data_IF_217010923120
#
_entry.id   IF_217010923120
#
_cell.length_a   1.000
_cell.length_b   1.000
_cell.length_c   1.000
_cell.angle_alpha   90.00
_cell.angle_beta   90.00
_cell.angle_gamma   90.00
#
_symmetry.space_group_name_H-M   'P 1'
#
loop_
_entity.id
_entity.type
_entity.pdbx_description
1 polymer ?
#
# COMPACT_ATOMS: atom_id res chain seq x y z
N UNK A 1 10.60 -52.72 -22.28
CA UNK A 1 9.16 -52.34 -21.31
C UNK A 1 9.62 -51.00 -20.08
N UNK A 2 10.66 -50.30 -20.49
CA UNK A 2 11.25 -49.11 -19.64
C UNK A 2 11.45 -47.81 -20.29
N UNK A 3 10.35 -47.32 -21.23
CA UNK A 3 10.55 -45.88 -21.52
C UNK A 3 9.39 -44.77 -21.48
N UNK A 4 7.72 -45.48 -20.62
CA UNK A 4 7.07 -45.26 -21.08
C UNK A 4 6.59 -44.35 -19.50
N UNK A 5 7.39 -44.37 -18.24
CA UNK A 5 6.74 -44.27 -17.02
C UNK A 5 7.43 -42.73 -16.82
N UNK A 6 8.66 -42.40 -17.34
CA UNK A 6 9.11 -41.49 -17.17
C UNK A 6 8.54 -39.92 -17.39
N UNK A 7 7.36 -39.67 -17.93
CA UNK A 7 6.63 -38.66 -18.53
C UNK A 7 5.71 -38.17 -17.72
N UNK A 8 5.10 -39.25 -17.00
CA UNK A 8 4.18 -38.82 -16.32
C UNK A 8 4.33 -38.15 -14.74
N UNK A 9 6.27 -38.13 -14.23
CA UNK A 9 6.32 -37.52 -13.58
C UNK A 9 6.19 -35.74 -13.10
N UNK A 10 6.42 -35.22 -14.54
CA UNK A 10 6.72 -34.17 -15.18
C UNK A 10 5.29 -33.35 -15.55
N UNK A 11 4.72 -33.44 -15.06
CA UNK A 11 2.96 -32.83 -14.84
C UNK A 11 2.26 -33.05 -13.01
N UNK A 12 3.08 -32.95 -12.97
CA UNK A 12 2.71 -32.13 -11.40
C UNK A 12 2.79 -30.68 -11.95
N UNK A 13 1.17 -30.32 -12.18
CA UNK A 13 1.37 -28.98 -12.01
C UNK A 13 1.32 -27.93 -11.64
N UNK A 14 2.59 -27.24 -11.62
CA UNK A 14 2.33 -25.97 -11.05
C UNK A 14 1.34 -25.45 -10.81
N UNK A 15 0.14 -25.72 -10.25
CA UNK A 15 -1.36 -24.66 -9.96
C UNK A 15 0.04 -23.63 -8.87
N UNK A 16 0.31 -22.51 -8.89
CA UNK A 16 -0.02 -21.96 -8.23
C UNK A 16 -0.64 -21.28 -8.60
N UNK A 17 -1.71 -21.42 -7.70
CA UNK A 17 -2.76 -20.63 -6.77
C UNK A 17 -1.86 -19.87 -6.32
N UNK A 18 -1.77 -18.53 -6.82
CA UNK A 18 -1.35 -17.28 -6.23
C UNK A 18 -2.35 -16.93 -4.44
N UNK A 19 -1.40 -17.82 -3.52
CA UNK A 19 -2.28 -17.90 -2.16
C UNK A 19 -2.58 -16.65 -1.45
N UNK A 20 -3.27 -16.34 -1.04
CA UNK A 20 -3.76 -14.71 -0.45
C UNK A 20 -2.66 -15.36 1.07
N UNK A 21 -1.36 -14.11 1.13
CA UNK A 21 -0.93 -14.57 2.53
C UNK A 21 -1.52 -13.41 3.43
N UNK A 22 -1.46 -13.83 4.84
CA UNK A 22 -2.45 -13.07 5.46
C UNK A 22 -2.50 -11.73 5.58
N UNK A 23 -3.46 -10.65 5.33
CA UNK A 23 -3.34 -9.31 5.43
C UNK A 23 -3.50 -8.67 4.05
N UNK A 24 -3.69 -9.74 2.95
CA UNK A 24 -3.10 -9.38 1.34
C UNK A 24 -4.98 -9.54 1.55
N UNK A 25 -4.93 -8.65 0.41
CA UNK A 25 -6.51 -8.68 -0.52
C UNK A 25 -5.89 -8.72 -2.21
N UNK A 26 -7.38 -9.57 -2.34
CA UNK A 26 -6.89 -9.61 -4.02
C UNK A 26 -8.41 -9.57 -5.00
N UNK A 27 -8.64 -8.60 -5.90
CA UNK A 27 -9.64 -7.95 -6.40
C UNK A 27 -10.40 -9.31 -6.99
N UNK A 28 -11.45 -9.83 -7.11
CA UNK A 28 -13.10 -10.07 -7.92
C UNK A 28 -12.99 -9.09 -9.09
N UNK A 29 -12.08 -9.31 -10.58
CA UNK A 29 -12.90 -8.12 -11.68
C UNK A 29 -13.90 -8.77 -12.15
N UNK A 30 -14.44 -9.64 -11.97
CA UNK A 30 -16.27 -9.66 -12.62
C UNK A 30 -16.73 -8.68 -12.27
N UNK A 31 -16.34 -8.66 -10.59
CA UNK A 31 -17.18 -7.58 -9.75
C UNK A 31 -17.70 -5.94 -10.18
N UNK A 32 -16.53 -5.50 -10.44
CA UNK A 32 -16.41 -3.81 -11.39
C UNK A 32 -17.83 -3.83 -11.73
N UNK A 33 -18.87 -2.55 -11.34
CA UNK A 33 -19.97 -1.67 -11.22
C UNK A 33 -19.88 -0.57 -11.35
N UNK A 34 -19.60 -0.01 -12.50
CA UNK A 34 -20.00 1.58 -12.37
C UNK A 34 -20.94 2.12 -11.63
N UNK A 35 -20.94 3.11 -11.01
CA UNK A 35 -22.00 3.57 -10.31
C UNK A 35 -22.71 5.21 -10.72
N UNK A 36 -21.37 5.66 -11.91
CA UNK A 36 -22.25 7.13 -12.73
C UNK A 36 -22.02 6.74 -13.99
N UNK A 37 -22.84 7.51 -15.09
CA UNK A 37 -23.06 7.38 -16.38
C UNK A 37 -22.29 8.15 -16.94
N UNK A 38 -20.25 8.34 -17.31
CA UNK A 38 -19.81 9.88 -17.68
C UNK A 38 -19.39 9.04 -18.95
N UNK A 39 -19.50 8.26 -19.85
CA UNK A 39 -18.80 7.38 -20.71
C UNK A 39 -18.86 8.47 -22.07
N UNK A 40 -19.74 9.27 -22.38
CA UNK A 40 -19.68 9.88 -23.12
C UNK A 40 -19.29 11.55 -22.97
N UNK A 41 -18.97 11.67 -21.78
CA UNK A 41 -18.21 13.24 -21.57
C UNK A 41 -17.04 13.38 -22.49
N UNK A 42 -16.62 14.29 -22.06
CA UNK A 42 -15.55 14.97 -22.51
C UNK A 42 -14.22 14.76 -21.23
N UNK A 43 -13.13 14.47 -21.31
CA UNK A 43 -12.04 14.71 -20.37
C UNK A 43 -12.00 15.75 -19.92
N UNK A 44 -11.47 16.24 -18.44
CA UNK A 44 -11.22 14.92 -17.90
C UNK A 44 -12.54 14.32 -17.01
N UNK A 45 -12.50 13.19 -17.19
CA UNK A 45 -14.01 12.42 -16.58
C UNK A 45 -13.61 11.60 -15.04
N UNK A 46 -14.62 11.63 -14.04
CA UNK A 46 -14.38 11.02 -13.17
C UNK A 46 -15.01 9.81 -12.93
N UNK A 47 -14.64 8.55 -12.63
CA UNK A 47 -15.46 7.37 -12.71
C UNK A 47 -15.56 7.17 -11.19
N UNK A 48 -16.98 6.49 -10.49
CA UNK A 48 -16.89 6.18 -9.72
C UNK A 48 -17.31 4.17 -9.68
N UNK A 49 -16.68 3.32 -9.13
CA UNK A 49 -17.14 2.12 -9.83
C UNK A 49 -17.01 1.28 -8.22
N UNK A 50 -17.58 0.42 -8.17
CA UNK A 50 -17.58 -0.46 -7.05
C UNK A 50 -16.98 -1.83 -7.47
N UNK A 51 -16.07 -2.65 -6.13
CA UNK A 51 -15.56 -3.89 -6.88
C UNK A 51 -15.70 -4.54 -5.12
N UNK A 52 -15.19 -6.26 -5.23
CA UNK A 52 -15.68 -6.77 -4.44
C UNK A 52 -13.87 -7.32 -4.34
N UNK A 53 -13.33 -6.88 -3.23
CA UNK A 53 -11.59 -8.22 -3.14
C UNK A 53 -12.04 -9.24 -2.21
N UNK A 54 -11.86 -10.27 -2.04
CA UNK A 54 -11.39 -11.04 -1.25
C UNK A 54 -9.86 -11.30 -0.48
N UNK A 55 -10.31 -10.75 0.81
CA UNK A 55 -9.03 -10.68 2.13
C UNK A 55 -8.78 -11.47 3.11
N UNK A 56 -7.78 -12.16 3.39
CA UNK A 56 -7.10 -12.95 4.13
C UNK A 56 -6.98 -12.23 5.54
N UNK A 57 -7.99 -12.35 6.74
CA UNK A 57 -7.18 -12.46 7.89
C UNK A 57 -7.22 -13.80 9.18
N UNK A 58 -7.28 -13.74 10.30
CA UNK A 58 -7.03 -14.73 11.20
C UNK A 58 -7.77 -15.75 11.12
N UNK A 59 -9.35 -15.29 11.10
CA UNK A 59 -10.52 -15.71 10.46
C UNK A 59 -10.80 -16.55 9.50
N UNK A 60 -10.12 -16.13 8.58
CA UNK A 60 -10.45 -16.58 6.91
C UNK A 60 -10.51 -16.00 5.69
N UNK A 61 -11.22 -16.34 4.99
CA UNK A 61 -11.58 -14.93 3.87
C UNK A 61 -12.61 -14.38 3.97
N UNK A 62 -12.64 -13.02 4.26
CA UNK A 62 -13.74 -12.08 3.97
C UNK A 62 -13.96 -11.04 2.76
N UNK A 63 -15.07 -11.54 2.27
CA UNK A 63 -15.13 -10.63 1.28
C UNK A 63 -15.79 -9.28 1.15
N UNK A 64 -15.28 -8.65 0.82
CA UNK A 64 -15.54 -6.58 1.34
C UNK A 64 -15.49 -6.13 -0.34
N UNK A 65 -16.70 -5.47 -0.14
CA UNK A 65 -16.81 -4.28 -1.19
C UNK A 65 -16.90 -2.72 -1.36
N UNK A 66 -16.41 -2.61 -1.66
CA UNK A 66 -15.23 -1.04 -2.01
C UNK A 66 -15.45 0.01 -2.74
N UNK A 67 -15.52 1.18 -2.64
CA UNK A 67 -15.98 1.89 -3.62
C UNK A 67 -14.71 2.82 -4.13
N UNK A 68 -14.02 3.32 -5.47
CA UNK A 68 -13.25 3.75 -5.95
C UNK A 68 -13.63 4.76 -6.77
N UNK A 69 -12.82 5.99 -6.68
CA UNK A 69 -13.04 7.02 -7.34
C UNK A 69 -11.50 7.42 -8.46
N UNK A 70 -11.92 7.75 -9.28
CA UNK A 70 -10.37 7.95 -10.46
C UNK A 70 -10.92 8.63 -11.35
N UNK A 71 -10.26 9.90 -11.38
CA UNK A 71 -10.11 10.59 -12.73
C UNK A 71 -8.92 10.43 -13.44
N UNK A 72 -9.40 10.15 -14.77
CA UNK A 72 -9.40 9.98 -15.95
C UNK A 72 -8.97 11.15 -17.19
N UNK A 73 -8.01 11.32 -17.48
CA UNK A 73 -7.78 12.48 -18.47
C UNK A 73 -7.42 12.29 -19.95
N UNK A 74 -7.30 10.89 -20.53
CA UNK A 74 -7.23 10.67 -21.72
C UNK A 74 -7.65 8.93 -21.60
N UNK A 75 -7.79 8.30 -22.90
CA UNK A 75 -8.31 6.46 -23.06
C UNK A 75 -7.37 5.63 -21.91
N UNK A 76 -6.01 6.40 -21.87
CA UNK A 76 -4.88 5.56 -21.03
C UNK A 76 -5.04 4.97 -20.28
N UNK A 77 -5.53 6.47 -19.16
CA UNK A 77 -6.19 6.55 -18.19
C UNK A 77 -7.59 5.62 -17.63
N UNK A 78 -8.56 5.69 -18.54
CA UNK A 78 -8.92 4.81 -18.39
C UNK A 78 -8.89 3.39 -18.20
N UNK A 79 -7.84 2.93 -19.09
CA UNK A 79 -7.68 1.60 -19.32
C UNK A 79 -6.87 1.29 -17.63
N UNK A 80 -5.98 2.26 -17.48
CA UNK A 80 -4.92 2.09 -16.22
C UNK A 80 -5.69 2.42 -14.74
N UNK A 81 -6.32 3.34 -14.45
CA UNK A 81 -6.83 4.07 -13.48
C UNK A 81 -8.26 3.88 -13.20
N UNK A 82 -9.21 3.42 -14.40
CA UNK A 82 -10.77 2.90 -13.62
C UNK A 82 -10.68 1.38 -14.06
N UNK A 83 -10.07 0.46 -12.95
CA UNK A 83 -9.43 -0.56 -12.92
C UNK A 83 -9.66 -1.12 -11.32
N UNK A 84 -10.13 -2.08 -10.82
CA UNK A 84 -10.41 -2.31 -9.06
C UNK A 84 -8.48 -2.40 -9.07
N UNK A 85 -8.52 -2.24 -7.48
CA UNK A 85 -6.59 -2.50 -6.84
C UNK A 85 -6.67 -3.57 -7.44
N UNK A 86 -5.48 -4.17 -7.73
CA UNK A 86 -4.55 -4.62 -7.47
C UNK A 86 -4.93 -5.25 -9.51
N UNK A 87 -5.72 -4.76 -9.78
CA UNK A 87 -5.57 -5.45 -11.50
C UNK A 87 -4.99 -4.57 -12.50
N UNK A 88 -4.19 -5.67 -13.26
CA UNK A 88 -3.32 -5.00 -14.19
C UNK A 88 -3.69 -5.50 -15.90
N UNK A 89 -3.64 -4.30 -16.15
CA UNK A 89 -3.92 -4.45 -17.78
C UNK A 89 -2.76 -3.71 -18.86
N UNK A 90 -2.63 -4.75 -20.10
CA UNK A 90 -1.59 -5.03 -20.45
C UNK A 90 -2.25 -4.32 -22.33
N UNK A 91 -1.17 -3.33 -22.67
CA UNK A 91 -1.67 -2.49 -23.68
C UNK A 91 -0.89 -3.50 -25.17
N UNK A 92 -2.00 -3.43 -25.89
CA UNK A 92 -1.85 -4.87 -27.14
C UNK A 92 -2.38 -3.69 -28.44
N UNK A 93 -1.85 -4.26 -29.17
CA UNK A 93 -1.75 -3.09 -31.24
C UNK A 93 -2.98 -2.39 -31.17
N UNK A 94 -4.30 -2.91 -30.40
CA UNK A 94 -5.63 -2.35 -30.87
C UNK A 94 -6.02 -2.01 -29.54
N UNK A 95 -5.41 -1.69 -28.58
CA UNK A 95 -6.29 -1.26 -27.42
C UNK A 95 -5.70 -1.81 -26.22
N UNK A 96 -6.24 -1.44 -25.39
CA UNK A 96 -5.66 -2.57 -23.52
C UNK A 96 -7.22 -3.88 -23.22
N UNK A 97 -6.10 -4.70 -22.69
CA UNK A 97 -6.42 -5.86 -22.37
C UNK A 97 -6.45 -6.31 -20.90
N UNK A 98 -7.23 -6.85 -20.32
CA UNK A 98 -6.38 -7.86 -18.78
C UNK A 98 -5.66 -8.60 -18.59
N UNK A 99 -4.40 -8.63 -18.14
CA UNK A 99 -3.45 -9.09 -17.58
C UNK A 99 -3.98 -9.98 -16.63
N UNK A 100 -3.94 -9.46 -15.21
CA UNK A 100 -3.85 -10.47 -14.14
C UNK A 100 -4.22 -9.48 -13.17
N UNK A 101 -4.29 -10.06 -11.90
CA UNK A 101 -4.78 -9.40 -10.72
C UNK A 101 -3.60 -9.99 -9.36
N UNK A 102 -3.32 -8.73 -8.80
CA UNK A 102 -1.73 -8.79 -8.34
C UNK A 102 -2.41 -9.04 -6.75
N UNK A 103 -2.50 -9.56 -5.95
CA UNK A 103 -2.87 -9.30 -4.18
C UNK A 103 -1.90 -8.19 -3.42
N UNK A 104 -2.65 -7.50 -3.30
CA UNK A 104 -1.82 -6.05 -2.27
C UNK A 104 -2.03 -6.37 -1.25
N UNK A 105 -1.17 -5.80 -0.11
CA UNK A 105 -1.08 -5.68 1.46
C UNK A 105 -2.75 -4.76 1.50
N UNK A 106 -3.28 -5.26 2.77
CA UNK A 106 -4.88 -4.36 3.07
C UNK A 106 -4.27 -2.70 3.67
N UNK A 107 -3.11 -2.90 4.13
CA UNK A 107 -3.14 -1.66 4.75
C UNK A 107 -2.37 -0.42 3.86
N UNK A 108 -1.99 -0.65 2.48
CA UNK A 108 -1.10 0.14 1.11
C UNK A 108 -2.54 0.49 0.65
N UNK A 109 -3.71 -0.39 0.55
CA UNK A 109 -4.67 0.35 -0.14
C UNK A 109 -5.44 1.86 -0.01
N UNK A 110 -6.25 2.26 -1.22
CA UNK A 110 -6.38 3.53 -1.33
C UNK A 110 -7.92 3.12 -1.00
N UNK A 111 -8.63 2.51 -0.99
CA UNK A 111 -10.09 2.35 -0.59
C UNK A 111 -10.40 2.17 0.34
N UNK A 112 -11.37 3.10 1.02
CA UNK A 112 -11.24 3.49 2.81
C UNK A 112 -12.05 2.11 3.32
N UNK A 113 -12.83 1.35 2.63
CA UNK A 113 -13.32 0.19 3.14
C UNK A 113 -12.33 -1.12 3.28
N UNK A 114 -11.64 -1.42 2.27
CA UNK A 114 -10.56 -2.02 3.00
C UNK A 114 -9.49 -2.22 3.84
N UNK A 115 -9.25 -0.68 3.73
CA UNK A 115 -8.17 0.22 4.99
C UNK A 115 -8.84 0.33 6.28
N UNK A 116 -10.06 0.31 6.31
CA UNK A 116 -10.75 0.74 7.96
C UNK A 116 -11.11 -1.05 8.36
N UNK A 117 -11.54 -1.94 7.48
CA UNK A 117 -11.64 -3.10 8.12
C UNK A 117 -10.24 -4.12 8.21
N UNK A 118 -9.07 -3.55 7.25
CA UNK A 118 -7.33 -3.69 7.91
C UNK A 118 -6.93 -3.31 8.95
N UNK A 119 -7.23 -2.03 9.39
CA UNK A 119 -7.32 -1.34 10.98
C UNK A 119 -7.76 -1.85 11.74
N UNK A 120 -9.02 -2.76 11.86
CA UNK A 120 -9.53 -4.07 12.43
C UNK A 120 -9.18 -5.30 13.07
N UNK A 121 -8.84 -5.52 11.94
CA UNK A 121 -8.51 -7.07 11.84
C UNK A 121 -6.81 -7.15 11.76
N UNK A 122 -6.20 -6.43 10.49
CA UNK A 122 -4.52 -6.99 10.23
C UNK A 122 -3.75 -6.23 11.38
N UNK A 123 -3.25 -6.30 12.35
CA UNK A 123 -2.06 -6.01 12.63
C UNK A 123 -0.62 -5.48 11.64
N UNK A 124 -0.38 -4.18 11.75
CA UNK A 124 0.53 -3.43 10.61
C UNK A 124 1.86 -4.30 10.46
N UNK A 125 2.43 -4.64 11.44
CA UNK A 125 3.55 -5.34 10.86
C UNK A 125 3.48 -6.68 10.85
N UNK A 126 3.54 -7.17 9.44
CA UNK A 126 3.26 -8.66 9.44
C UNK A 126 4.09 -9.10 8.03
N UNK A 127 4.28 -10.44 7.91
CA UNK A 127 4.72 -11.02 6.69
C UNK A 127 4.38 -10.30 5.32
N UNK A 128 3.01 -9.78 5.50
CA UNK A 128 2.91 -9.10 4.11
C UNK A 128 3.16 -7.62 3.73
N UNK A 129 3.32 -6.96 5.11
CA UNK A 129 4.13 -5.69 5.45
C UNK A 129 5.56 -5.65 5.31
N UNK A 130 6.37 -6.83 5.02
CA UNK A 130 7.38 -6.64 4.82
C UNK A 130 8.45 -5.90 4.05
N UNK A 131 7.62 -6.24 3.12
CA UNK A 131 8.82 -5.57 1.64
C UNK A 131 8.66 -3.96 1.28
N UNK A 132 6.96 -3.59 2.18
CA UNK A 132 7.26 -1.98 2.31
C UNK A 132 7.67 -1.68 3.61
N UNK A 133 8.31 -2.34 5.00
CA UNK A 133 8.54 -1.92 5.66
C UNK A 133 10.43 -2.12 5.38
N UNK A 134 11.23 -3.16 4.91
CA UNK A 134 12.35 -2.92 4.27
C UNK A 134 12.14 -1.69 3.46
N UNK A 135 11.38 -1.55 2.62
CA UNK A 135 11.77 -0.11 1.73
C UNK A 135 11.41 1.04 2.68
N UNK A 136 10.29 1.24 3.78
CA UNK A 136 10.57 2.32 4.41
C UNK A 136 11.77 2.62 5.96
N UNK A 137 12.25 1.45 6.23
CA UNK A 137 14.05 1.54 6.00
C UNK A 137 14.55 1.98 5.73
N UNK A 138 14.83 1.31 4.38
CA UNK A 138 16.02 2.43 3.93
C UNK A 138 15.58 3.71 3.53
N UNK A 139 14.42 3.91 3.44
CA UNK A 139 14.72 5.35 3.48
C UNK A 139 14.81 6.58 4.14
N UNK A 140 14.35 5.75 5.85
CA UNK A 140 14.43 6.63 6.86
C UNK A 140 16.04 6.64 7.24
N UNK A 141 16.60 5.33 6.61
CA UNK A 141 18.28 5.65 7.33
C UNK A 141 18.71 6.68 6.07
N UNK A 142 18.59 6.85 5.13
CA UNK A 142 18.79 7.60 3.94
C UNK A 142 18.73 9.14 4.64
N UNK A 143 17.34 9.65 4.99
CA UNK A 143 17.29 10.78 5.71
C UNK A 143 18.16 10.47 6.90
N UNK A 144 17.93 9.74 7.69
CA UNK A 144 18.85 9.87 9.25
C UNK A 144 19.75 10.57 8.76
N UNK A 145 21.16 9.62 7.75
CA UNK A 145 22.42 9.96 7.75
C UNK A 145 22.59 11.38 7.01
N UNK A 146 21.46 11.50 5.82
CA UNK A 146 21.60 13.14 5.61
C UNK A 146 21.34 14.66 6.80
N UNK A 147 20.62 13.88 7.39
CA UNK A 147 20.28 14.78 9.14
C UNK A 147 21.39 15.02 9.81
N UNK A 148 21.98 13.70 9.86
CA UNK A 148 23.69 14.13 10.99
C UNK A 148 24.42 14.43 10.31
N UNK A 149 24.24 14.50 8.73
CA UNK A 149 25.42 15.73 8.21
C UNK A 149 24.88 16.82 8.25
N UNK A 150 23.72 17.28 8.30
CA UNK A 150 23.54 18.57 8.92
C UNK A 150 23.51 19.29 10.19
N UNK A 151 22.99 17.90 10.88
CA UNK A 151 23.01 18.25 12.27
C UNK A 151 24.74 18.66 12.85
N UNK A 152 25.80 18.65 12.04
CA UNK A 152 26.93 19.08 12.11
C UNK A 152 26.58 20.92 12.54
N UNK A 153 25.87 21.40 12.15
CA UNK A 153 25.33 22.99 11.88
C UNK A 153 23.93 23.27 12.93
N UNK A 154 23.64 21.98 13.36
CA UNK A 154 22.35 22.20 14.08
C UNK A 154 21.71 21.34 14.42
N UNK A 155 21.16 21.61 16.34
CA UNK A 155 20.47 21.03 17.27
C UNK A 155 19.45 20.02 16.39
N UNK A 156 18.49 20.43 15.82
CA UNK A 156 17.26 19.81 15.30
C UNK A 156 17.60 18.85 14.30
N UNK A 157 18.56 19.08 13.48
CA UNK A 157 18.55 17.90 12.66
C UNK A 157 19.48 16.25 13.35
N UNK A 158 20.31 16.90 13.92
CA UNK A 158 21.50 15.97 14.90
C UNK A 158 20.51 15.30 15.83
N UNK A 159 19.63 16.05 16.38
CA UNK A 159 18.69 14.89 17.27
C UNK A 159 17.47 14.13 16.15
N UNK A 160 16.70 14.68 15.29
CA UNK A 160 16.36 14.39 14.13
C UNK A 160 17.30 12.70 13.45
N UNK A 161 18.31 12.78 12.96
CA UNK A 161 19.02 12.19 12.66
C UNK A 161 19.18 11.30 13.50
N UNK A 162 19.42 11.06 14.69
CA UNK A 162 19.77 10.35 15.93
C UNK A 162 18.12 8.96 16.16
N UNK A 163 17.68 9.81 16.36
CA UNK A 163 16.52 9.32 16.62
C UNK A 163 15.81 8.42 15.09
N UNK A 164 16.02 8.76 13.95
CA UNK A 164 15.65 8.11 12.96
C UNK A 164 16.79 6.98 13.06
N UNK A 165 17.45 7.00 13.40
CA UNK A 165 18.83 5.97 12.96
C UNK A 165 18.79 4.69 14.19
N UNK A 166 18.06 5.52 14.99
CA UNK A 166 17.71 4.25 16.43
C UNK A 166 16.37 3.71 15.42
N UNK A 167 15.43 4.44 14.90
CA UNK A 167 14.13 3.36 14.84
C UNK A 167 14.73 2.35 13.29
N UNK A 168 15.88 2.83 12.90
CA UNK A 168 15.65 1.34 11.57
C UNK A 168 16.94 0.52 12.56
N UNK A 169 17.58 1.03 12.89
CA UNK A 169 18.01 -0.12 13.85
C UNK A 169 17.31 -0.66 14.75
N UNK A 170 16.47 -0.70 14.92
CA UNK A 170 15.44 -1.32 15.91
C UNK A 170 14.86 -2.66 15.19
N UNK A 171 14.97 -4.23 15.46
CA UNK A 171 15.04 -5.34 15.23
C UNK A 171 13.94 -5.54 15.04
N UNK A 172 13.40 -5.97 16.78
CA UNK A 172 12.20 -6.75 17.01
C UNK A 172 10.79 -5.95 17.40
N UNK A 173 11.24 -5.20 18.37
CA UNK A 173 10.10 -4.52 18.84
C UNK A 173 9.61 -2.97 18.63
N UNK A 174 10.21 -2.43 17.35
CA UNK A 174 9.45 -1.54 16.90
C UNK A 174 9.25 -0.38 17.79
N UNK A 175 9.59 0.25 19.01
CA UNK A 175 8.89 0.54 20.12
C UNK A 175 8.68 2.28 20.03
N UNK A 176 10.18 2.50 19.51
CA UNK A 176 9.96 3.99 19.32
C UNK A 176 9.63 4.16 17.34
N UNK A 177 9.32 3.33 16.64
CA UNK A 177 8.54 4.00 15.45
C UNK A 177 7.32 3.73 15.80
N UNK A 178 6.64 3.03 16.84
CA UNK A 178 5.19 2.63 17.48
C UNK A 178 4.74 4.14 18.35
N UNK A 179 5.87 4.87 18.94
CA UNK A 179 5.89 5.89 19.55
C UNK A 179 5.59 6.78 18.40
N UNK A 180 6.21 7.27 17.99
CA UNK A 180 6.15 8.31 16.98
C UNK A 180 5.02 8.07 15.76
N UNK A 181 4.71 6.64 15.72
CA UNK A 181 3.38 6.60 14.84
C UNK A 181 1.98 7.20 15.30
N UNK A 182 2.03 6.57 16.62
CA UNK A 182 1.34 7.10 17.63
C UNK A 182 0.47 9.08 17.81
N UNK A 183 2.20 9.48 18.32
CA UNK A 183 2.05 10.80 17.97
C UNK A 183 1.87 11.45 16.93
N UNK A 184 2.22 11.20 15.66
CA UNK A 184 2.14 11.23 14.24
C UNK A 184 0.21 11.13 14.40
N UNK A 185 -0.13 10.00 14.13
CA UNK A 185 -1.38 10.36 14.20
C UNK A 185 -2.55 10.82 15.59
N UNK A 186 -1.90 11.62 16.36
CA UNK A 186 -2.37 12.21 17.03
C UNK A 186 -2.31 14.12 16.54
N UNK A 187 -0.82 14.27 16.03
CA UNK A 187 -0.97 15.55 15.91
C UNK A 187 -1.97 15.62 14.35
N UNK A 188 -2.25 14.78 13.29
CA UNK A 188 -2.93 14.97 12.20
C UNK A 188 -4.22 14.97 12.49
N UNK A 189 -4.87 14.52 13.66
CA UNK A 189 -5.86 14.39 14.05
C UNK A 189 -6.39 16.38 14.34
N UNK A 190 -5.29 17.07 14.98
CA UNK A 190 -5.34 18.47 15.14
C UNK A 190 -4.95 18.98 14.13
N UNK A 191 -4.31 18.60 12.79
CA UNK A 191 -4.17 19.76 11.62
C UNK A 191 -3.28 19.04 10.78
N UNK A 192 -2.96 19.89 10.02
CA UNK A 192 -1.66 19.36 9.27
C UNK A 192 -0.53 19.42 10.08
N UNK A 193 0.39 18.82 9.51
CA UNK A 193 1.80 19.05 10.64
C UNK A 193 2.72 20.24 10.15
N UNK A 194 2.57 20.57 11.78
CA UNK A 194 3.58 22.42 11.36
C UNK A 194 4.75 22.82 10.33
N UNK A 195 4.86 23.56 10.48
CA UNK A 195 5.89 24.16 9.32
C UNK A 195 7.31 24.25 10.21
N UNK A 196 7.04 24.70 11.33
CA UNK A 196 8.23 24.63 12.63
C UNK A 196 9.47 23.79 12.11
N UNK A 197 10.10 24.13 12.29
CA UNK A 197 11.65 23.59 12.20
C UNK A 197 11.97 22.95 13.53
N UNK A 198 11.36 22.53 13.90
CA UNK A 198 12.09 21.09 14.92
C UNK A 198 12.30 19.38 14.95
N UNK A 199 13.38 19.00 15.46
CA UNK A 199 13.90 17.70 15.66
C UNK A 199 12.38 16.68 15.67
N UNK A 200 11.42 17.04 16.21
CA UNK A 200 10.16 16.42 16.47
C UNK A 200 9.26 16.38 15.10
N UNK A 201 8.99 17.98 14.27
CA UNK A 201 8.62 17.91 12.78
C UNK A 201 9.20 17.06 11.99
N UNK A 202 10.64 17.52 12.00
CA UNK A 202 12.30 16.82 11.07
C UNK A 202 11.56 14.84 11.16
N UNK A 203 11.36 14.42 12.70
CA UNK A 203 10.94 12.96 12.53
C UNK A 203 9.90 12.27 11.95
N UNK A 204 8.96 13.69 12.64
CA UNK A 204 7.05 13.28 11.94
C UNK A 204 6.75 13.32 10.94
N UNK A 205 7.81 14.13 9.88
CA UNK A 205 7.07 14.29 8.30
C UNK A 205 8.02 12.79 7.80
N UNK A 206 9.12 12.59 7.85
CA UNK A 206 9.38 11.98 7.41
C UNK A 206 9.30 10.42 7.45
N UNK A 207 8.70 10.14 9.00
CA UNK A 207 7.79 9.05 9.01
C UNK A 207 6.60 9.19 8.03
N UNK A 208 6.10 10.41 8.13
CA UNK A 208 4.49 10.27 7.38
C UNK A 208 4.54 10.51 5.66
N UNK A 209 5.65 10.49 5.11
CA UNK A 209 5.94 10.63 3.74
C UNK A 209 6.25 9.41 3.17
N UNK A 210 7.35 8.55 4.16
CA UNK A 210 7.34 7.24 3.82
C UNK A 210 6.46 6.04 4.48
N UNK A 211 6.03 6.46 5.36
CA UNK A 211 5.44 5.30 6.39
C UNK A 211 4.07 5.70 6.25
N UNK A 212 2.94 6.28 5.61
CA UNK A 212 2.04 6.68 5.14
C UNK A 212 0.88 5.38 5.32
N UNK A 213 1.17 4.43 4.96
CA UNK A 213 0.63 3.22 4.57
C UNK A 213 0.31 2.42 6.48
N UNK A 214 1.00 2.82 7.46
CA UNK A 214 1.38 2.79 8.83
C UNK A 214 0.02 3.10 9.50
N UNK A 215 -0.71 4.19 8.84
CA UNK A 215 -1.33 4.70 9.97
C UNK A 215 -3.10 5.10 9.18
N UNK A 216 -3.98 5.31 9.97
CA UNK A 216 -5.36 4.91 9.72
C UNK A 216 -6.18 6.28 8.68
N UNK A 217 -5.65 7.03 8.93
CA UNK A 217 -6.41 8.23 8.30
C UNK A 217 -5.78 8.19 6.44
N UNK A 218 -5.11 7.05 6.40
CA UNK A 218 -4.84 7.48 5.00
C UNK A 218 -5.73 7.15 3.63
N UNK A 219 -6.41 8.34 3.41
CA UNK A 219 -7.63 7.89 2.26
C UNK A 219 -6.61 9.33 1.33
N UNK A 220 -6.31 8.57 0.28
CA UNK A 220 -5.90 10.35 -0.36
C UNK A 220 -7.37 10.29 -0.94
N UNK A 221 -7.43 12.10 -0.96
CA UNK A 221 -8.86 12.83 -1.22
C UNK A 221 -8.48 12.60 -2.53
#
# INVERSE_FOLDING_TARGET
>A
MTKFQIIIYLIVVQFSANALSFGECVADPSSKRYMNDVFYDKYPKTFIFKCSYDCLSSDGIVKITAISSAISYNLRDDARKVVCEGVKVKEIPYGFEFDKVIPFFSHQTRTKEIKEWALKNIPVFTDSSRKLLNHFYRQIDEVAKSYLVAGRTSLFFKEAGEALSLIVNEKDEKVLLRQYLVLLNKKLKMGPLGHELTSENLILKSIYAHGRWMLPNYVEK
#
